data_IF_294015134165
#
_entry.id   IF_294015134165
#
_cell.length_a   1.000
_cell.length_b   1.000
_cell.length_c   1.000
_cell.angle_alpha   90.00
_cell.angle_beta   90.00
_cell.angle_gamma   90.00
#
_symmetry.space_group_name_H-M   'P 1'
#
loop_
_entity.id
_entity.type
_entity.pdbx_description
1 polymer ?
#
# COMPACT_ATOMS: atom_id res chain seq x y z
N UNK A 1 -23.02 -5.21 -9.95
CA UNK A 1 -23.91 -6.02 -10.43
C UNK A 1 -22.60 -7.25 -10.94
N UNK A 2 -22.73 -8.29 -11.39
CA UNK A 2 -21.85 -9.27 -11.11
C UNK A 2 -21.02 -10.02 -12.31
N UNK A 3 -20.33 -11.14 -12.72
CA UNK A 3 -19.85 -11.48 -13.87
C UNK A 3 -21.06 -11.98 -14.43
N UNK A 4 -21.88 -13.28 -13.67
CA UNK A 4 -22.89 -14.11 -14.49
C UNK A 4 -23.79 -12.62 -14.89
N UNK A 5 -24.07 -11.90 -14.50
CA UNK A 5 -25.32 -10.75 -15.20
C UNK A 5 -24.53 -10.37 -16.24
N UNK A 6 -23.31 -9.92 -15.76
CA UNK A 6 -22.59 -9.37 -17.31
C UNK A 6 -20.86 -9.94 -17.46
N UNK A 7 -20.77 -10.36 -18.03
CA UNK A 7 -19.05 -11.55 -18.63
C UNK A 7 -18.38 -10.25 -19.40
N UNK A 8 -17.92 -9.30 -18.12
CA UNK A 8 -17.31 -8.15 -19.07
C UNK A 8 -16.15 -8.40 -20.26
N UNK A 9 -15.29 -9.24 -19.58
CA UNK A 9 -14.28 -9.70 -20.60
C UNK A 9 -14.48 -10.53 -22.15
N UNK A 10 -15.66 -10.83 -21.66
CA UNK A 10 -16.10 -11.59 -23.22
C UNK A 10 -16.79 -10.26 -24.44
N UNK A 11 -16.89 -9.68 -23.60
CA UNK A 11 -17.80 -7.93 -24.42
C UNK A 11 -16.89 -7.26 -25.15
N UNK A 12 -17.30 -6.62 -25.98
CA UNK A 12 -16.31 -5.62 -26.97
C UNK A 12 -16.19 -4.13 -26.33
N UNK A 13 -14.45 -4.24 -26.17
CA UNK A 13 -13.52 -3.46 -25.51
C UNK A 13 -14.43 -2.16 -26.37
N UNK A 14 -14.89 -1.40 -24.83
CA UNK A 14 -15.31 0.30 -25.47
C UNK A 14 -14.39 1.09 -25.26
N UNK A 15 -14.24 2.30 -26.25
CA UNK A 15 -13.39 3.56 -26.49
C UNK A 15 -13.21 4.53 -25.15
N UNK A 16 -13.97 5.02 -24.17
CA UNK A 16 -14.07 5.61 -23.54
C UNK A 16 -15.51 5.26 -21.99
N UNK A 17 -15.00 5.68 -20.67
CA UNK A 17 -16.47 5.59 -19.80
C UNK A 17 -17.61 5.36 -19.95
N UNK A 18 -18.05 6.27 -20.93
CA UNK A 18 -19.37 6.70 -21.90
C UNK A 18 -20.05 5.60 -22.40
N UNK A 19 -18.98 5.09 -22.96
CA UNK A 19 -19.04 3.65 -24.05
C UNK A 19 -19.57 2.41 -22.92
N UNK A 20 -18.24 2.43 -21.95
CA UNK A 20 -18.21 1.22 -20.62
C UNK A 20 -19.82 1.22 -20.04
N UNK A 21 -20.41 2.29 -19.92
CA UNK A 21 -21.55 2.39 -19.30
C UNK A 21 -22.58 2.02 -19.76
N UNK A 22 -22.59 2.48 -21.28
CA UNK A 22 -23.85 2.38 -22.02
C UNK A 22 -24.15 0.82 -22.58
N UNK A 23 -23.32 0.41 -22.32
CA UNK A 23 -23.16 -1.37 -22.42
C UNK A 23 -24.02 -2.00 -21.65
N UNK A 24 -24.33 -1.43 -20.22
CA UNK A 24 -25.20 -1.79 -19.14
C UNK A 24 -26.23 -1.54 -19.31
N UNK A 25 -27.06 -0.89 -19.95
CA UNK A 25 -27.91 -0.20 -19.97
C UNK A 25 -29.52 -1.26 -20.30
N UNK A 26 -29.44 -2.49 -20.46
CA UNK A 26 -29.88 -3.82 -20.57
C UNK A 26 -29.50 -4.65 -19.50
N UNK A 27 -28.47 -4.83 -18.87
CA UNK A 27 -28.05 -5.34 -17.73
C UNK A 27 -28.92 -5.51 -16.95
N UNK A 28 -29.51 -6.63 -16.66
CA UNK A 28 -30.35 -7.02 -15.18
C UNK A 28 -29.52 -6.92 -13.72
N UNK A 29 -29.97 -6.92 -12.50
CA UNK A 29 -29.21 -6.70 -11.18
C UNK A 29 -29.45 -8.00 -10.61
N UNK A 30 -27.99 -8.65 -10.49
CA UNK A 30 -28.01 -9.73 -9.79
C UNK A 30 -28.53 -10.28 -8.74
N UNK A 31 -28.67 -9.21 -8.07
CA UNK A 31 -29.65 -9.29 -6.87
C UNK A 31 -29.69 -7.52 -6.23
N UNK A 32 -31.12 -7.69 -5.50
CA UNK A 32 -31.33 -6.62 -4.48
C UNK A 32 -29.97 -5.63 -4.38
N UNK A 33 -29.76 -3.83 -5.07
CA UNK A 33 -28.89 -3.55 -4.39
C UNK A 33 -29.29 -3.63 -2.58
N UNK A 34 -27.77 -3.92 -2.13
CA UNK A 34 -26.81 -4.04 -0.33
C UNK A 34 -27.71 -5.01 0.04
N UNK A 35 -28.49 -6.13 -0.53
CA UNK A 35 -28.18 -7.45 -0.22
C UNK A 35 -27.42 -8.60 -0.84
N UNK A 36 -26.46 -8.29 -1.69
CA UNK A 36 -25.10 -8.92 -1.85
C UNK A 36 -24.22 -8.25 -2.18
N UNK A 37 -23.26 -8.62 -2.47
CA UNK A 37 -21.54 -7.88 -2.28
C UNK A 37 -20.53 -9.08 -3.85
N UNK A 38 -20.56 -7.90 -4.49
CA UNK A 38 -20.14 -9.07 -5.70
C UNK A 38 -18.88 -8.15 -5.97
N UNK A 39 -17.13 -8.53 -6.37
CA UNK A 39 -16.75 -7.66 -7.08
C UNK A 39 -16.70 -7.92 -8.43
N UNK A 40 -16.95 -5.82 -9.05
CA UNK A 40 -17.17 -6.23 -10.39
C UNK A 40 -16.98 -4.85 -11.12
N UNK A 41 -15.72 -5.19 -12.46
CA UNK A 41 -14.75 -3.84 -12.97
C UNK A 41 -16.06 -3.04 -13.30
N UNK A 42 -17.42 -3.67 -14.00
CA UNK A 42 -17.86 -2.59 -14.72
C UNK A 42 -19.05 -1.59 -13.65
N UNK A 43 -18.94 -1.96 -12.25
CA UNK A 43 -19.24 -0.96 -11.04
C UNK A 43 -18.16 0.14 -10.64
N UNK A 44 -17.52 -0.09 -11.12
CA UNK A 44 -15.97 0.82 -11.23
C UNK A 44 -16.08 1.79 -12.45
N UNK A 45 -16.44 1.39 -13.46
CA UNK A 45 -16.56 2.36 -14.65
C UNK A 45 -18.00 3.37 -14.20
N UNK A 46 -18.54 2.40 -13.99
CA UNK A 46 -20.47 3.66 -13.56
C UNK A 46 -19.99 4.82 -12.78
N UNK A 47 -18.61 4.32 -11.49
CA UNK A 47 -18.60 5.43 -10.42
C UNK A 47 -17.53 6.49 -10.86
N UNK A 48 -16.54 6.27 -12.08
CA UNK A 48 -15.55 6.69 -12.74
C UNK A 48 -16.62 7.86 -13.76
N UNK A 49 -17.73 6.96 -14.17
CA UNK A 49 -18.20 7.90 -15.29
C UNK A 49 -19.18 8.74 -14.76
N UNK A 50 -19.95 8.74 -13.44
CA UNK A 50 -20.35 9.55 -12.30
C UNK A 50 -19.45 10.99 -11.42
N UNK A 51 -18.27 10.57 -11.62
CA UNK A 51 -17.38 12.16 -11.29
C UNK A 51 -17.25 13.16 -13.26
N UNK A 52 -17.17 11.90 -13.92
CA UNK A 52 -17.05 13.06 -15.21
C UNK A 52 -18.55 13.59 -15.03
N UNK A 53 -19.74 13.08 -15.24
CA UNK A 53 -20.73 14.00 -15.43
C UNK A 53 -21.14 14.62 -14.28
N UNK A 54 -20.74 14.77 -13.22
CA UNK A 54 -20.89 15.37 -11.74
C UNK A 54 -19.66 16.52 -12.01
N UNK A 55 -18.65 15.91 -12.37
CA UNK A 55 -17.40 17.07 -12.51
C UNK A 55 -17.61 17.74 -13.41
N UNK A 56 -17.59 17.36 -14.93
CA UNK A 56 -17.77 18.24 -16.14
C UNK A 56 -16.42 17.93 -16.58
N UNK A 57 -15.68 16.97 -16.54
CA UNK A 57 -13.73 16.69 -17.04
C UNK A 57 -13.79 15.05 -16.62
N UNK A 58 -12.52 14.49 -17.84
CA UNK A 58 -12.75 13.19 -17.89
C UNK A 58 -11.90 12.81 -16.51
N UNK A 59 -12.25 11.51 -16.25
CA UNK A 59 -12.15 10.71 -14.97
C UNK A 59 -10.81 11.13 -14.37
N UNK A 60 -9.39 10.97 -15.53
CA UNK A 60 -7.88 11.28 -15.35
C UNK A 60 -7.77 12.69 -15.10
N UNK A 61 -8.72 13.89 -15.75
CA UNK A 61 -8.22 15.16 -15.43
C UNK A 61 -8.27 15.16 -13.82
N UNK A 62 -9.87 14.80 -13.13
CA UNK A 62 -10.14 14.57 -11.86
C UNK A 62 -9.18 14.18 -10.98
N UNK A 63 -8.75 12.82 -11.32
CA UNK A 63 -7.76 12.55 -10.44
C UNK A 63 -6.45 12.96 -10.67
N UNK A 64 -5.99 13.97 -11.55
CA UNK A 64 -4.41 14.53 -11.34
C UNK A 64 -4.81 15.73 -10.50
N UNK A 65 -5.79 16.58 -10.93
CA UNK A 65 -5.65 17.65 -10.08
C UNK A 65 -6.04 17.53 -8.63
N UNK A 66 -7.12 16.54 -8.24
CA UNK A 66 -7.83 16.11 -7.03
C UNK A 66 -7.10 15.60 -5.66
N UNK A 67 -6.39 14.65 -6.80
CA UNK A 67 -5.72 13.57 -6.23
C UNK A 67 -4.08 13.21 -6.00
N UNK A 68 -3.52 13.69 -7.47
CA UNK A 68 -1.99 13.26 -7.82
C UNK A 68 -1.15 14.35 -7.53
N UNK A 69 -1.83 15.96 -8.31
CA UNK A 69 -1.34 17.20 -8.19
C UNK A 69 -0.90 17.34 -6.69
N UNK A 70 -2.14 17.47 -5.62
CA UNK A 70 -2.15 17.75 -4.32
C UNK A 70 -1.03 16.84 -3.30
N UNK A 71 -0.84 15.46 -3.56
CA UNK A 71 0.11 14.59 -3.36
C UNK A 71 1.29 14.71 -3.66
N UNK A 72 1.72 15.49 -4.62
CA UNK A 72 3.08 15.07 -5.35
C UNK A 72 3.07 14.26 -6.10
N UNK A 73 1.98 12.99 -6.94
CA UNK A 73 2.55 12.14 -7.28
C UNK A 73 2.91 12.33 -8.68
N UNK A 74 3.72 12.76 -9.24
CA UNK A 74 4.43 12.95 -10.26
C UNK A 74 4.58 12.18 -11.30
N UNK A 75 4.88 11.12 -10.45
CA UNK A 75 5.08 9.58 -11.86
C UNK A 75 3.58 9.19 -12.16
N UNK A 76 2.68 9.22 -11.17
CA UNK A 76 1.22 8.55 -11.65
C UNK A 76 0.70 9.51 -12.93
N UNK A 77 0.10 7.80 -13.80
CA UNK A 77 -0.82 8.36 -14.55
C UNK A 77 -1.82 7.68 -14.83
N UNK A 78 -3.03 8.14 -15.35
CA UNK A 78 -4.29 7.32 -15.73
C UNK A 78 -4.21 6.72 -17.45
N UNK A 79 -4.85 5.52 -17.32
CA UNK A 79 -4.65 4.57 -18.66
C UNK A 79 -6.15 4.29 -19.13
N UNK A 80 -6.12 4.56 -20.22
CA UNK A 80 -7.07 3.30 -20.70
C UNK A 80 -7.28 2.56 -21.31
N UNK A 81 -6.69 2.04 -22.28
CA UNK A 81 -5.79 0.64 -22.84
C UNK A 81 -4.15 0.12 -22.25
N UNK A 82 -3.98 -1.29 -22.86
CA UNK A 82 -3.17 -1.67 -22.72
C UNK A 82 -1.86 -1.24 -22.74
N UNK A 83 -1.75 -0.36 -24.25
CA UNK A 83 -0.99 0.01 -25.05
C UNK A 83 -0.39 1.55 -24.24
N UNK A 84 -1.37 1.93 -23.69
CA UNK A 84 -1.19 2.93 -22.68
C UNK A 84 -0.38 2.94 -21.51
N UNK A 85 -0.03 1.62 -20.73
CA UNK A 85 0.08 1.26 -19.83
C UNK A 85 1.89 0.94 -19.90
N UNK A 86 2.37 0.58 -21.37
CA UNK A 86 3.46 0.28 -21.80
C UNK A 86 4.31 1.45 -22.09
N UNK A 87 3.16 2.64 -23.02
CA UNK A 87 3.39 3.86 -23.22
C UNK A 87 4.17 4.73 -22.00
N UNK A 88 3.34 4.28 -20.81
CA UNK A 88 4.05 5.00 -19.42
C UNK A 88 5.15 4.41 -19.05
N UNK A 89 5.71 3.75 -19.94
CA UNK A 89 7.36 2.61 -19.48
C UNK A 89 6.97 1.77 -18.13
N UNK A 90 5.72 1.08 -18.28
CA UNK A 90 5.71 0.02 -17.42
C UNK A 90 6.72 -0.93 -17.92
N UNK A 91 6.81 -1.74 -16.96
CA UNK A 91 7.91 -3.29 -17.85
C UNK A 91 6.59 -4.10 -18.22
N UNK A 92 6.86 -5.10 -19.12
CA UNK A 92 5.86 -6.20 -18.82
C UNK A 92 5.48 -7.39 -17.86
N UNK A 93 4.28 -7.69 -17.60
CA UNK A 93 4.02 -8.62 -16.93
C UNK A 93 4.75 -9.49 -17.02
N UNK A 94 4.72 -10.42 -15.69
CA UNK A 94 4.64 -12.06 -15.72
C UNK A 94 3.85 -13.00 -14.83
N UNK A 95 3.77 -14.62 -15.47
CA UNK A 95 2.76 -15.07 -14.96
C UNK A 95 3.65 -16.19 -14.43
N UNK A 96 3.64 -16.67 -13.16
CA UNK A 96 3.89 -18.41 -12.73
C UNK A 96 3.67 -19.48 -13.54
N UNK A 97 4.31 -19.94 -14.36
CA UNK A 97 4.21 -20.85 -15.17
C UNK A 97 4.97 -22.11 -14.64
N UNK A 98 4.38 -23.18 -13.74
CA UNK A 98 5.32 -24.48 -13.25
C UNK A 98 6.12 -23.66 -12.48
N UNK A 99 6.49 -22.75 -11.88
CA UNK A 99 7.08 -21.95 -10.84
C UNK A 99 8.61 -20.91 -12.00
N UNK A 100 8.04 -20.80 -12.73
CA UNK A 100 9.06 -20.05 -13.71
C UNK A 100 7.97 -18.91 -13.83
N UNK A 101 9.27 -17.63 -14.01
CA UNK A 101 8.15 -16.38 -14.43
C UNK A 101 8.38 -16.48 -16.38
N UNK A 102 7.07 -16.31 -16.70
CA UNK A 102 6.81 -15.91 -18.23
C UNK A 102 6.70 -14.68 -18.50
N UNK A 103 6.95 -14.31 -19.32
CA UNK A 103 6.57 -12.79 -19.94
C UNK A 103 5.34 -13.17 -20.53
N UNK A 104 4.17 -11.59 -20.62
CA UNK A 104 2.83 -12.52 -21.17
C UNK A 104 2.40 -10.86 -21.52
N UNK A 105 1.81 -10.59 -22.56
CA UNK A 105 0.83 -9.42 -23.08
C UNK A 105 0.22 -8.98 -22.60
N UNK A 106 -0.35 -7.69 -21.92
CA UNK A 106 -1.70 -7.41 -21.46
C UNK A 106 -2.35 -7.40 -22.32
N UNK A 107 -3.57 -8.27 -21.88
CA UNK A 107 -4.82 -8.85 -22.64
C UNK A 107 -5.17 -7.09 -23.42
N UNK A 108 -5.96 -7.40 -24.57
CA UNK A 108 -6.71 -5.80 -24.93
C UNK A 108 -8.04 -6.06 -23.52
N UNK A 109 -7.90 -4.77 -23.20
CA UNK A 109 -9.57 -4.45 -22.63
C UNK A 109 -9.53 -2.73 -22.22
N UNK A 110 -10.23 -2.46 -21.31
CA UNK A 110 -10.24 -1.00 -21.11
C UNK A 110 -10.43 -1.12 -19.37
N UNK A 111 -9.17 -0.12 -18.76
CA UNK A 111 -9.01 -0.40 -17.67
C UNK A 111 -9.36 1.12 -16.44
N UNK A 112 -9.62 2.37 -17.41
CA UNK A 112 -10.01 3.54 -16.34
C UNK A 112 -11.15 3.00 -15.63
N UNK A 113 -11.42 3.94 -14.34
CA UNK A 113 -12.06 3.12 -13.80
C UNK A 113 -11.79 1.91 -12.61
N UNK A 114 -11.42 1.17 -13.35
CA UNK A 114 -11.46 -0.14 -12.77
C UNK A 114 -10.36 -0.07 -11.89
N UNK A 115 -8.96 0.11 -12.74
CA UNK A 115 -7.63 -0.16 -12.60
C UNK A 115 -6.75 0.44 -13.50
N UNK A 116 -6.97 1.27 -14.37
CA UNK A 116 -6.09 2.00 -15.29
C UNK A 116 -5.17 3.07 -14.47
N UNK A 117 -4.79 2.98 -12.97
CA UNK A 117 -4.03 3.49 -12.86
C UNK A 117 -2.55 3.16 -12.40
N UNK A 118 -1.41 3.88 -13.45
CA UNK A 118 -0.03 3.26 -13.15
C UNK A 118 0.78 4.38 -12.67
N UNK A 119 1.56 4.16 -11.40
CA UNK A 119 2.38 4.49 -10.59
C UNK A 119 3.94 4.45 -10.34
N UNK A 120 4.45 5.22 -10.12
CA UNK A 120 5.89 4.49 -8.99
C UNK A 120 5.48 3.91 -7.85
N UNK A 121 6.40 3.57 -6.93
CA UNK A 121 6.83 3.38 -6.16
C UNK A 121 6.91 4.27 -4.86
N UNK A 122 7.48 5.96 -4.99
CA UNK A 122 7.42 6.29 -4.27
C UNK A 122 6.11 7.76 -4.51
N UNK A 123 5.70 7.41 -5.58
CA UNK A 123 3.88 8.52 -5.52
C UNK A 123 3.16 7.37 -4.73
N UNK A 124 3.30 5.88 -4.91
CA UNK A 124 2.64 4.96 -4.12
C UNK A 124 2.45 5.10 -2.28
N UNK A 125 4.13 5.45 -2.01
CA UNK A 125 4.00 6.10 -0.76
C UNK A 125 3.53 7.38 -0.28
N UNK A 126 3.56 8.13 -1.22
CA UNK A 126 2.57 9.54 -0.71
C UNK A 126 1.56 8.91 -0.72
N UNK A 127 0.57 8.65 -1.75
CA UNK A 127 -0.64 7.74 -1.38
C UNK A 127 -1.07 6.86 -0.05
N UNK A 128 -0.32 6.30 0.55
CA UNK A 128 -0.20 5.39 1.23
C UNK A 128 -0.34 6.29 3.16
N UNK A 129 0.72 7.34 2.78
CA UNK A 129 0.99 8.38 3.57
C UNK A 129 -0.76 9.20 3.96
N UNK A 130 -0.76 9.62 2.78
CA UNK A 130 -2.43 10.35 2.75
C UNK A 130 -3.37 9.68 3.35
N UNK A 131 -3.37 8.27 3.25
CA UNK A 131 -4.65 7.66 3.42
C UNK A 131 -4.49 7.63 5.07
N UNK A 132 -3.16 7.09 5.57
CA UNK A 132 -3.27 6.65 6.81
C UNK A 132 -3.27 8.53 7.95
N UNK A 133 -3.24 9.55 7.18
CA UNK A 133 -2.86 10.73 7.25
C UNK A 133 -4.23 11.68 7.20
N UNK A 134 -5.87 10.76 7.15
CA UNK A 134 -7.06 11.60 6.81
C UNK A 134 -7.16 12.72 5.56
N UNK A 135 -6.03 12.16 4.25
CA UNK A 135 -6.29 13.16 3.11
C UNK A 135 -4.93 13.89 3.23
N UNK A 136 -3.99 13.94 4.58
CA UNK A 136 -2.91 14.61 4.44
C UNK A 136 -1.38 14.13 3.71
N UNK A 137 -0.78 15.07 2.57
CA UNK A 137 0.01 14.25 1.78
C UNK A 137 1.63 14.35 2.88
N UNK A 138 2.60 13.50 2.35
CA UNK A 138 3.76 13.53 2.77
C UNK A 138 4.14 15.40 3.18
N UNK A 139 4.05 16.14 2.02
CA UNK A 139 4.32 17.88 2.62
C UNK A 139 3.54 18.42 3.03
N UNK A 140 2.56 18.23 3.56
CA UNK A 140 1.20 18.51 3.91
C UNK A 140 1.09 17.97 5.89
N UNK A 141 1.98 16.83 5.92
CA UNK A 141 2.00 16.25 6.82
C UNK A 141 2.64 17.41 8.38
N UNK A 142 1.82 18.05 8.79
CA UNK A 142 1.94 19.05 10.00
C UNK A 142 3.25 18.17 10.82
N UNK A 143 4.11 18.67 11.29
CA UNK A 143 5.17 18.36 12.19
C UNK A 143 4.96 17.67 13.01
N UNK A 144 4.36 16.17 13.36
CA UNK A 144 4.29 15.35 13.87
C UNK A 144 4.57 15.67 15.40
N UNK A 145 4.21 15.95 16.45
CA UNK A 145 5.23 16.18 17.30
C UNK A 145 5.76 14.95 18.25
N UNK A 146 6.87 14.88 18.49
CA UNK A 146 7.70 14.42 18.63
C UNK A 146 7.50 12.97 19.35
N UNK A 147 6.83 13.65 20.51
CA UNK A 147 6.04 12.50 21.41
C UNK A 147 5.48 11.33 20.99
N UNK A 148 4.57 11.88 19.64
CA UNK A 148 4.18 10.38 18.55
C UNK A 148 4.91 9.66 18.42
N UNK A 149 6.02 9.67 17.75
CA UNK A 149 6.79 9.05 17.54
C UNK A 149 7.99 8.11 18.92
N UNK A 150 7.82 8.88 20.05
CA UNK A 150 8.16 8.61 21.02
C UNK A 150 7.12 7.37 21.86
N UNK A 151 5.93 7.71 21.97
CA UNK A 151 4.80 6.56 22.29
C UNK A 151 4.73 5.38 21.57
N UNK A 152 5.21 5.31 20.30
CA UNK A 152 5.02 4.69 19.26
C UNK A 152 5.99 3.58 19.07
N UNK A 153 7.04 3.61 20.04
CA UNK A 153 8.34 3.32 20.10
C UNK A 153 8.63 2.92 21.71
N UNK A 154 7.60 3.25 22.37
CA UNK A 154 7.22 2.22 24.14
C UNK A 154 7.62 0.84 23.74
N UNK A 155 6.54 0.27 23.04
CA UNK A 155 6.16 -0.87 23.03
C UNK A 155 7.58 -1.85 22.44
N UNK A 156 8.47 -1.78 21.73
CA UNK A 156 9.54 -2.15 21.63
C UNK A 156 10.67 -1.89 22.38
N UNK A 157 11.01 -0.66 23.19
CA UNK A 157 11.57 -0.46 24.27
C UNK A 157 11.42 -1.39 25.47
N UNK A 158 10.16 -1.42 25.91
CA UNK A 158 9.39 -2.70 26.68
C UNK A 158 9.97 -3.74 26.09
N UNK A 159 10.17 -4.73 25.11
CA UNK A 159 10.74 -5.86 24.71
C UNK A 159 11.69 -5.68 24.89
N UNK A 160 12.65 -4.93 24.63
CA UNK A 160 13.98 -4.77 24.80
C UNK A 160 14.68 -4.75 26.43
N UNK A 161 13.48 -4.03 27.31
CA UNK A 161 14.02 -4.00 28.44
C UNK A 161 13.60 -5.21 29.34
N UNK A 162 12.40 -5.65 28.87
CA UNK A 162 12.21 -7.09 29.39
C UNK A 162 13.13 -8.17 29.21
N UNK A 163 14.12 -8.30 28.06
CA UNK A 163 15.03 -8.97 27.62
C UNK A 163 16.53 -8.67 28.95
N UNK A 164 16.71 -7.40 28.62
CA UNK A 164 18.07 -6.38 29.47
C UNK A 164 17.39 -7.07 31.33
N UNK A 165 16.34 -6.94 31.76
CA UNK A 165 16.36 -6.98 33.04
C UNK A 165 15.28 -8.43 33.15
N UNK A 166 15.64 -9.43 32.66
CA UNK A 166 14.27 -11.24 32.47
C UNK A 166 15.04 -11.12 33.96
N UNK A 167 16.00 -11.19 34.34
CA UNK A 167 16.62 -11.91 35.51
C UNK A 167 15.73 -11.63 37.01
N UNK A 168 15.89 -9.53 36.76
CA UNK A 168 15.34 -9.30 37.70
C UNK A 168 13.34 -9.39 37.38
N UNK A 169 13.01 -9.63 36.34
CA UNK A 169 11.64 -10.16 36.59
C UNK A 169 11.01 -11.58 36.95
N UNK A 170 12.11 -12.20 36.75
CA UNK A 170 12.21 -13.84 37.34
C UNK A 170 12.47 -13.63 38.89
N UNK A 171 13.08 -13.12 38.98
CA UNK A 171 13.09 -12.40 40.94
C UNK A 171 12.19 -12.18 41.83
N UNK A 172 11.10 -10.97 41.00
CA UNK A 172 9.83 -10.88 41.20
C UNK A 172 8.67 -12.00 41.81
N UNK A 173 8.76 -12.87 41.82
CA UNK A 173 7.82 -14.35 42.63
C UNK A 173 8.76 -14.72 43.31
N UNK A 174 9.90 -14.71 43.49
CA UNK A 174 11.38 -14.90 44.14
C UNK A 174 11.49 -14.43 45.21
N UNK A 175 10.37 -13.34 45.32
CA UNK A 175 10.16 -12.18 46.96
C UNK A 175 11.50 -11.50 46.73
N UNK A 176 12.32 -11.19 45.95
CA UNK A 176 13.15 -9.98 45.63
C UNK A 176 14.58 -11.06 45.99
N UNK A 177 14.66 -12.04 45.84
CA UNK A 177 16.28 -13.13 46.06
C UNK A 177 16.82 -12.76 44.49
N UNK A 178 18.00 -12.19 44.85
CA UNK A 178 18.69 -11.68 43.96
C UNK A 178 19.26 -13.21 42.51
N UNK A 179 18.57 -13.27 41.55
CA UNK A 179 18.92 -14.13 40.55
C UNK A 179 19.77 -13.82 39.76
N UNK A 180 20.44 -14.44 39.65
CA UNK A 180 21.55 -15.11 38.35
C UNK A 180 21.02 -14.84 36.95
N UNK A 181 21.71 -14.32 36.04
CA UNK A 181 21.67 -14.93 34.74
C UNK A 181 21.51 -16.65 34.38
N UNK A 182 22.47 -16.97 34.86
CA UNK A 182 22.66 -18.48 34.98
C UNK A 182 21.41 -19.31 35.40
N UNK A 183 20.61 -19.22 36.80
CA UNK A 183 20.01 -19.42 36.83
C UNK A 183 18.26 -18.38 36.45
N UNK A 184 18.12 -18.07 35.86
CA UNK A 184 17.52 -17.37 35.30
C UNK A 184 17.24 -18.14 33.64
N UNK A 185 18.20 -18.90 33.12
CA UNK A 185 18.55 -19.23 31.77
C UNK A 185 18.00 -20.67 32.37
N UNK A 186 18.61 -21.07 33.04
CA UNK A 186 18.04 -22.45 34.13
C UNK A 186 16.38 -22.55 34.43
N UNK A 187 16.44 -21.76 34.93
CA UNK A 187 14.67 -21.81 35.22
C UNK A 187 13.59 -21.40 33.83
N UNK A 188 13.71 -20.53 32.97
CA UNK A 188 12.70 -20.48 31.95
C UNK A 188 13.53 -20.37 30.94
N UNK A 189 14.30 -21.38 30.42
CA UNK A 189 15.00 -21.18 28.66
C UNK A 189 14.75 -20.70 27.73
N UNK A 190 12.97 -22.01 27.59
CA UNK A 190 12.22 -21.66 26.39
C UNK A 190 11.45 -20.14 26.30
N UNK A 191 10.96 -19.47 27.66
CA UNK A 191 10.86 -18.02 27.91
C UNK A 191 12.26 -17.01 27.19
N UNK A 192 12.94 -16.86 27.62
CA UNK A 192 14.41 -16.13 27.61
C UNK A 192 14.87 -16.21 25.87
N UNK A 193 15.29 -17.44 25.28
CA UNK A 193 15.36 -17.53 24.07
C UNK A 193 14.13 -16.19 22.83
N UNK A 194 13.60 -16.90 22.91
CA UNK A 194 12.38 -16.41 22.30
C UNK A 194 12.49 -14.74 22.55
N UNK A 195 12.62 -14.10 24.01
CA UNK A 195 12.12 -12.64 24.23
C UNK A 195 13.64 -12.17 23.97
N UNK A 196 14.52 -12.45 24.16
CA UNK A 196 15.94 -12.32 23.52
C UNK A 196 16.37 -12.13 22.23
N UNK A 197 15.79 -12.85 21.23
CA UNK A 197 15.31 -12.90 19.60
C UNK A 197 14.25 -11.75 19.10
N UNK A 198 13.26 -11.69 20.30
CA UNK A 198 12.49 -10.29 19.40
C UNK A 198 12.92 -9.16 19.84
N UNK A 199 14.08 -9.20 21.01
CA UNK A 199 14.50 -8.02 21.59
C UNK A 199 15.85 -7.41 20.66
N UNK A 200 16.46 -8.18 20.14
CA UNK A 200 17.48 -8.19 19.00
C UNK A 200 16.73 -7.56 17.64
N UNK A 201 15.72 -8.73 17.28
CA UNK A 201 14.89 -7.72 16.11
C UNK A 201 14.13 -6.59 15.99
N UNK A 202 13.94 -6.37 17.55
CA UNK A 202 13.31 -4.51 17.43
C UNK A 202 14.65 -3.87 17.62
N UNK A 203 15.40 -3.85 18.38
CA UNK A 203 17.07 -3.05 18.44
C UNK A 203 17.55 -2.84 16.79
N UNK A 204 17.45 -4.37 16.34
CA UNK A 204 18.10 -3.92 14.43
C UNK A 204 17.26 -3.43 14.07
N UNK A 205 16.06 -3.26 14.21
CA UNK A 205 14.60 -2.31 13.28
C UNK A 205 14.86 -0.71 13.53
N UNK A 206 15.20 -0.58 15.34
CA UNK A 206 15.36 0.66 15.67
C UNK A 206 16.78 1.08 15.14
N UNK A 207 17.87 0.29 15.03
CA UNK A 207 19.16 1.04 14.78
C UNK A 207 19.31 1.29 13.06
N UNK A 208 18.40 0.42 12.07
CA UNK A 208 18.64 0.98 11.07
C UNK A 208 17.26 2.42 10.54
N UNK A 209 16.46 2.17 11.16
CA UNK A 209 15.98 3.48 11.13
C UNK A 209 16.76 4.92 11.37
N UNK A 210 17.70 4.43 12.83
CA UNK A 210 18.04 6.07 13.07
C UNK A 210 19.09 5.90 12.01
N UNK A 211 20.19 4.81 11.47
CA UNK A 211 20.79 5.21 10.67
C UNK A 211 20.10 5.52 9.46
N UNK A 212 19.35 5.32 8.78
CA UNK A 212 18.18 5.85 7.70
C UNK A 212 18.44 7.79 8.27
N UNK A 213 17.69 8.05 8.83
CA UNK A 213 17.58 9.62 9.59
C UNK A 213 18.74 10.25 9.77
N UNK A 214 19.87 9.15 9.93
CA UNK A 214 21.43 10.05 10.17
C UNK A 214 22.32 9.58 8.56
N UNK A 215 21.62 9.61 7.47
CA UNK A 215 22.28 9.46 6.68
C UNK A 215 22.13 10.87 5.51
N UNK A 216 23.21 11.05 5.18
CA UNK A 216 22.98 12.65 4.85
C UNK A 216 21.98 12.35 3.56
N UNK A 217 21.00 12.83 2.92
CA UNK A 217 20.71 13.01 1.89
C UNK A 217 21.55 12.64 0.39
N UNK A 218 21.80 11.50 -0.41
CA UNK A 218 22.64 11.28 -1.25
C UNK A 218 22.16 12.15 -2.88
N UNK A 219 21.80 13.11 -2.78
CA UNK A 219 21.57 14.18 -4.45
C UNK A 219 22.03 13.19 -4.98
N UNK A 220 21.18 12.88 -6.18
CA UNK A 220 21.41 12.37 -7.31
C UNK A 220 22.35 13.29 -8.13
N UNK A 221 23.56 12.67 -9.01
CA UNK A 221 24.22 13.09 -10.19
C UNK A 221 23.10 13.84 -10.81
N UNK A 222 23.55 15.30 -11.26
CA UNK A 222 22.65 15.66 -12.05
C UNK A 222 22.59 15.46 -13.43
N UNK A 223 21.40 15.44 -13.95
CA UNK A 223 21.01 14.95 -15.97
C UNK A 223 22.37 15.51 -16.42
N UNK A 224 23.22 14.20 -16.71
CA UNK A 224 24.14 13.98 -17.46
C UNK A 224 23.94 14.95 -19.39
N UNK A 225 24.19 16.25 -19.52
CA UNK A 225 24.34 16.60 -20.39
C UNK A 225 24.53 15.62 -21.58
N UNK A 226 23.82 16.39 -22.60
CA UNK A 226 23.85 16.07 -24.15
C UNK A 226 24.09 14.43 -24.34
#
# INVERSE_FOLDING_TARGET
MSDTAFPEKGAPVPDDLEGAVARLAGVGLAADPGAEEHYHNPDHHVAARMVEVVGGRSFGAFLDERTFTPLGMDGTVTVDTADEVFAAGVARGHIAVLGRAVAVTEPEGYFNGAGGVVTTADDMARWLTAQNNGGEGAVGARERPWWRTAVRLLPGFAVIAAAVFANRLVALPAQGRHITWEQTFYVAPTGLTPLVAAALAVAAVYAVRLARLLRPEVTPPGPRGA
#
